data_IF_052578562767
#
_entry.id   IF_052578562767
#
_cell.length_a   1.000
_cell.length_b   1.000
_cell.length_c   1.000
_cell.angle_alpha   90.00
_cell.angle_beta   90.00
_cell.angle_gamma   90.00
#
_symmetry.space_group_name_H-M   'P 1'
#
loop_
_entity.id
_entity.type
_entity.pdbx_description
1 polymer ?
#
# COMPACT_ATOMS: atom_id res chain seq x y z
N UNK A 1 -0.78 -41.23 -33.44
CA UNK A 1 -0.69 -41.06 -32.04
C UNK A 1 0.24 -39.97 -31.52
N UNK A 2 0.24 -38.74 -31.79
CA UNK A 2 1.56 -37.73 -31.25
C UNK A 2 1.18 -36.89 -29.85
N UNK A 3 0.13 -36.84 -29.27
CA UNK A 3 -0.34 -36.39 -28.21
C UNK A 3 0.71 -36.97 -26.86
N UNK A 4 1.25 -38.27 -27.20
CA UNK A 4 1.48 -38.49 -25.92
C UNK A 4 3.33 -38.80 -25.85
N UNK A 5 3.57 -37.73 -26.49
CA UNK A 5 5.25 -37.69 -26.18
C UNK A 5 5.64 -35.82 -26.13
N UNK A 6 4.25 -35.10 -26.03
CA UNK A 6 4.62 -33.88 -25.46
C UNK A 6 5.03 -33.33 -24.10
N UNK A 7 5.85 -33.38 -23.91
CA UNK A 7 6.46 -32.55 -22.47
C UNK A 7 5.94 -32.09 -21.60
N UNK A 8 4.73 -32.50 -20.51
CA UNK A 8 4.27 -31.44 -19.55
C UNK A 8 4.90 -29.86 -19.60
N UNK A 9 3.92 -29.11 -19.28
CA UNK A 9 5.02 -27.49 -18.94
C UNK A 9 5.53 -27.50 -17.73
N UNK A 10 6.62 -27.49 -17.48
CA UNK A 10 7.63 -27.36 -16.05
C UNK A 10 6.67 -26.28 -15.09
N UNK A 11 7.39 -25.88 -13.88
CA UNK A 11 7.27 -24.77 -13.39
C UNK A 11 7.03 -23.42 -13.63
N UNK A 12 5.80 -22.87 -13.19
CA UNK A 12 5.69 -21.79 -13.69
C UNK A 12 6.37 -20.39 -12.89
N UNK A 13 7.45 -20.22 -13.41
CA UNK A 13 8.82 -18.72 -12.93
C UNK A 13 7.90 -17.87 -12.40
N UNK A 14 8.46 -16.58 -11.61
CA UNK A 14 7.92 -15.72 -11.64
C UNK A 14 7.42 -14.28 -13.09
N UNK A 15 8.56 -14.75 -13.66
CA UNK A 15 8.95 -13.95 -15.30
C UNK A 15 7.64 -14.61 -15.96
N UNK A 16 7.58 -15.77 -15.93
CA UNK A 16 6.36 -16.21 -16.36
C UNK A 16 4.57 -15.84 -15.92
N UNK A 17 4.56 -15.84 -14.71
CA UNK A 17 3.84 -14.79 -14.06
C UNK A 17 3.09 -13.20 -14.73
N UNK A 18 4.05 -12.61 -15.00
CA UNK A 18 4.20 -10.99 -15.58
C UNK A 18 3.41 -10.84 -16.63
N UNK A 19 3.73 -12.61 -17.49
CA UNK A 19 3.30 -12.39 -18.63
C UNK A 19 1.30 -12.71 -18.79
N UNK A 20 0.76 -12.95 -17.55
CA UNK A 20 -0.42 -12.39 -17.77
C UNK A 20 -1.38 -11.31 -17.15
N UNK A 21 -2.44 -11.43 -18.10
CA UNK A 21 -3.28 -10.09 -18.04
C UNK A 21 -4.33 -9.87 -16.54
N UNK A 22 -3.34 -9.50 -15.68
CA UNK A 22 -4.27 -9.32 -14.43
C UNK A 22 -5.64 -8.47 -14.23
N UNK A 23 -6.70 -8.97 -13.61
CA UNK A 23 -8.16 -8.21 -13.60
C UNK A 23 -7.92 -7.49 -12.43
N UNK A 24 -8.40 -6.47 -12.12
CA UNK A 24 -8.08 -5.16 -11.27
C UNK A 24 -8.01 -5.89 -9.82
N UNK A 25 -9.21 -6.93 -9.70
CA UNK A 25 -8.87 -7.36 -8.26
C UNK A 25 -7.86 -8.07 -7.97
N UNK A 26 -6.99 -9.04 -8.97
CA UNK A 26 -5.83 -9.83 -8.71
C UNK A 26 -4.88 -8.55 -7.90
N UNK A 27 -4.47 -7.47 -8.91
CA UNK A 27 -3.71 -5.75 -8.56
C UNK A 27 -4.22 -5.46 -7.00
N UNK A 28 -5.53 -5.49 -6.77
CA UNK A 28 -6.09 -5.30 -5.39
C UNK A 28 -5.14 -5.88 -4.49
N UNK A 29 -5.25 -7.19 -4.87
CA UNK A 29 -4.92 -8.51 -3.72
C UNK A 29 -3.29 -8.52 -3.89
N UNK A 30 -2.45 -8.09 -4.69
CA UNK A 30 -0.84 -7.91 -4.67
C UNK A 30 -0.82 -6.33 -3.62
N UNK A 31 -1.23 -5.85 -4.31
CA UNK A 31 -1.00 -4.39 -3.46
C UNK A 31 -1.60 -4.30 -2.09
N UNK A 32 -2.43 -5.09 -2.04
CA UNK A 32 -2.97 -5.74 -0.12
C UNK A 32 -1.28 -5.64 0.91
N UNK A 33 -0.74 -7.09 -0.40
CA UNK A 33 0.40 -7.74 0.61
C UNK A 33 1.30 -6.93 0.79
N UNK A 34 1.81 -6.42 -0.70
CA UNK A 34 2.45 -4.89 -0.52
C UNK A 34 2.78 -4.18 0.44
N UNK A 35 1.62 -3.47 0.55
CA UNK A 35 1.16 -2.46 1.53
C UNK A 35 1.23 -2.79 3.07
N UNK A 36 0.96 -4.19 3.36
CA UNK A 36 1.30 -4.89 4.77
C UNK A 36 2.61 -5.09 4.96
N UNK A 37 3.96 -5.62 4.04
CA UNK A 37 4.54 -5.73 3.79
C UNK A 37 5.59 -4.20 3.75
N UNK A 38 5.34 -3.29 3.32
CA UNK A 38 5.85 -1.73 3.20
C UNK A 38 5.72 -1.21 4.74
N UNK A 39 4.39 -1.44 5.44
CA UNK A 39 4.02 -0.86 6.68
C UNK A 39 4.58 -1.50 7.75
N UNK A 40 4.64 -3.00 7.41
CA UNK A 40 5.57 -4.29 8.72
C UNK A 40 7.75 -3.57 8.71
N UNK A 41 7.93 -3.17 7.58
CA UNK A 41 9.46 -2.78 7.13
C UNK A 41 9.33 -1.47 7.92
N UNK A 42 8.79 -0.48 7.56
CA UNK A 42 8.52 0.62 8.38
C UNK A 42 8.07 1.43 9.67
N UNK A 43 7.72 0.19 10.33
CA UNK A 43 7.28 -0.01 11.43
C UNK A 43 7.77 0.99 12.66
N UNK A 44 9.33 0.28 12.95
CA UNK A 44 10.13 1.13 13.33
C UNK A 44 10.46 2.43 12.98
N UNK A 45 10.11 3.31 11.97
CA UNK A 45 10.93 4.56 11.82
C UNK A 45 9.06 5.20 11.98
N UNK A 46 7.63 4.75 11.96
CA UNK A 46 6.47 4.89 12.87
C UNK A 46 6.48 5.33 13.87
N UNK A 47 7.09 4.02 14.68
CA UNK A 47 7.40 4.18 16.39
C UNK A 47 8.26 5.10 16.51
N UNK A 48 9.55 5.27 15.95
CA UNK A 48 10.25 6.66 16.20
C UNK A 48 10.06 8.12 15.82
N UNK A 49 9.44 7.85 15.38
CA UNK A 49 8.44 9.41 14.45
C UNK A 49 7.74 9.45 15.40
N UNK A 50 6.68 8.48 16.35
CA UNK A 50 5.61 9.27 17.41
C UNK A 50 6.40 9.04 18.82
N UNK A 51 7.56 8.61 19.09
CA UNK A 51 8.34 9.05 20.43
C UNK A 51 8.54 10.34 20.17
N UNK A 52 9.17 11.21 18.64
CA UNK A 52 9.91 12.14 18.84
C UNK A 52 9.03 12.89 19.02
N UNK A 53 7.23 13.02 18.30
CA UNK A 53 6.21 13.43 18.31
C UNK A 53 5.73 13.82 19.63
N UNK A 54 6.05 13.06 20.78
CA UNK A 54 5.62 13.30 22.18
C UNK A 54 5.72 13.47 23.02
N UNK A 55 7.37 12.67 22.75
CA UNK A 55 8.44 13.48 24.16
C UNK A 55 8.31 14.61 24.94
N UNK A 56 8.84 15.60 23.91
CA UNK A 56 9.22 16.86 24.58
C UNK A 56 8.98 18.20 23.49
N UNK A 57 8.98 19.06 23.76
CA UNK A 57 8.70 20.91 23.04
C UNK A 57 10.02 20.50 21.83
N UNK A 58 10.93 20.39 22.64
CA UNK A 58 12.48 20.61 21.62
C UNK A 58 12.12 18.88 20.53
N UNK A 59 11.55 17.80 20.97
CA UNK A 59 11.57 16.95 20.41
C UNK A 59 10.83 17.40 19.51
N UNK A 60 9.43 17.72 19.39
CA UNK A 60 8.63 17.96 18.56
C UNK A 60 8.65 18.92 17.49
N UNK A 61 9.72 20.01 18.27
CA UNK A 61 10.83 21.05 17.01
C UNK A 61 11.40 20.19 15.71
N UNK A 62 12.16 19.07 16.58
CA UNK A 62 12.53 17.54 15.26
C UNK A 62 11.92 17.32 15.04
N UNK A 63 11.15 16.79 15.24
CA UNK A 63 9.63 16.27 14.21
C UNK A 63 9.58 17.04 13.30
N UNK A 64 9.04 17.97 13.34
CA UNK A 64 8.34 18.99 12.55
C UNK A 64 9.71 19.59 11.59
N UNK A 65 10.59 19.87 12.18
CA UNK A 65 12.24 19.97 11.13
C UNK A 65 12.39 18.77 10.13
N UNK A 66 11.74 17.73 10.65
CA UNK A 66 12.14 16.06 9.67
C UNK A 66 11.42 16.51 8.65
N UNK A 67 10.71 17.00 8.29
CA UNK A 67 9.49 17.53 6.77
C UNK A 67 9.92 18.62 6.31
N UNK A 68 10.67 19.39 6.71
CA UNK A 68 11.08 20.41 6.01
C UNK A 68 12.47 20.58 5.60
N UNK A 69 13.89 20.12 6.66
CA UNK A 69 15.19 20.41 6.69
C UNK A 69 15.38 18.82 5.97
N UNK A 70 14.74 17.34 6.64
CA UNK A 70 15.49 16.49 6.90
C UNK A 70 15.80 15.59 7.64
N UNK A 71 16.23 14.28 7.89
CA UNK A 71 16.82 13.92 9.11
C UNK A 71 18.03 13.63 8.40
N UNK A 72 19.45 14.15 9.09
CA UNK A 72 20.31 13.61 8.41
C UNK A 72 20.81 13.95 7.24
N UNK A 73 21.06 12.82 6.28
CA UNK A 73 21.28 13.05 4.96
C UNK A 73 20.04 12.84 3.75
N UNK A 74 19.29 12.51 4.89
CA UNK A 74 17.94 11.89 4.33
C UNK A 74 17.00 13.31 4.06
N UNK A 75 16.71 14.03 3.06
CA UNK A 75 16.04 15.80 2.70
C UNK A 75 14.59 15.31 3.23
N UNK A 76 14.35 16.83 3.53
CA UNK A 76 12.73 17.04 3.96
C UNK A 76 11.64 16.39 2.66
N UNK A 77 11.81 16.19 1.65
CA UNK A 77 10.57 15.84 0.64
C UNK A 77 11.08 14.75 0.36
N UNK A 78 12.41 13.68 1.30
CA UNK A 78 11.99 12.08 0.75
C UNK A 78 11.44 11.57 1.89
N UNK A 79 11.49 12.48 3.18
CA UNK A 79 10.39 12.42 4.49
C UNK A 79 9.14 12.28 4.24
N UNK A 80 8.55 13.67 3.41
CA UNK A 80 7.22 13.54 3.14
C UNK A 80 6.65 12.97 2.31
N UNK A 81 7.49 12.44 1.29
CA UNK A 81 7.22 11.04 0.20
C UNK A 81 7.04 10.19 0.89
N UNK A 82 8.32 9.48 1.92
CA UNK A 82 8.05 8.13 2.32
C UNK A 82 6.51 8.10 3.41
N UNK A 83 6.58 9.35 4.25
CA UNK A 83 5.40 9.31 4.79
C UNK A 83 4.71 9.63 3.90
N UNK A 84 4.17 9.77 2.64
CA UNK A 84 2.96 9.69 2.07
C UNK A 84 2.46 8.26 1.45
N UNK A 85 3.61 7.37 1.39
CA UNK A 85 3.88 5.56 0.78
C UNK A 85 3.25 5.28 2.25
N UNK A 86 3.90 5.34 3.16
CA UNK A 86 2.69 5.14 4.74
C UNK A 86 1.39 5.31 4.69
N UNK A 87 0.92 6.38 4.25
CA UNK A 87 -0.51 6.88 4.77
C UNK A 87 -0.98 5.97 3.03
N UNK A 88 -1.21 5.87 1.79
CA UNK A 88 -1.61 4.98 1.10
C UNK A 88 -1.69 3.74 1.57
N UNK A 89 -0.26 3.01 2.22
CA UNK A 89 0.40 1.60 2.21
C UNK A 89 -1.30 1.52 3.86
N UNK A 90 -1.42 2.27 4.46
CA UNK A 90 -2.25 2.12 5.14
C UNK A 90 -3.54 2.45 4.88
N UNK A 91 -3.89 3.01 4.43
CA UNK A 91 -5.50 3.23 3.53
C UNK A 91 -5.65 2.44 2.80
N UNK A 92 -5.06 1.59 1.64
CA UNK A 92 -5.47 0.49 0.73
C UNK A 92 -5.16 -0.89 1.73
N UNK A 93 -3.97 -0.87 2.30
CA UNK A 93 -4.50 -1.90 3.37
C UNK A 93 -5.37 -2.03 4.10
N UNK A 94 -6.35 -1.73 4.69
CA UNK A 94 -7.14 -1.20 5.56
C UNK A 94 -8.51 -1.52 4.73
N UNK A 95 -8.68 -0.66 3.80
CA UNK A 95 -9.66 -0.80 2.59
C UNK A 95 -9.94 -2.13 2.15
N UNK A 96 -8.65 -2.62 1.32
CA UNK A 96 -8.61 -3.74 1.13
C UNK A 96 -9.11 -4.67 1.76
N UNK A 97 -8.38 -4.82 2.97
CA UNK A 97 -8.65 -5.20 4.68
C UNK A 97 -10.13 -5.64 4.55
N UNK A 98 -10.65 -4.55 4.91
CA UNK A 98 -12.44 -4.54 4.89
C UNK A 98 -13.27 -5.38 3.89
N UNK A 99 -12.64 -4.63 2.66
CA UNK A 99 -13.73 -6.00 0.78
C UNK A 99 -12.97 -7.33 1.85
N UNK A 100 -11.64 -7.98 1.78
CA UNK A 100 -11.89 -9.37 2.56
C UNK A 100 -13.15 -9.70 3.19
N UNK A 101 -12.70 -8.96 4.73
CA UNK A 101 -13.75 -9.72 5.56
C UNK A 101 -15.04 -9.23 5.34
N UNK A 102 -15.80 -8.53 4.23
CA UNK A 102 -16.78 -8.49 3.83
C UNK A 102 -16.81 -9.28 2.75
N UNK A 103 -16.31 -9.75 2.19
CA UNK A 103 -16.51 -11.09 1.26
C UNK A 103 -16.15 -12.05 1.95
N UNK A 104 -15.84 -12.46 3.04
CA UNK A 104 -15.94 -13.39 3.95
C UNK A 104 -17.00 -13.58 4.59
N UNK A 105 -17.38 -12.48 4.81
CA UNK A 105 -19.00 -12.95 6.05
C UNK A 105 -20.16 -13.03 5.29
N UNK A 106 -20.23 -12.05 3.93
CA UNK A 106 -21.10 -12.47 3.18
C UNK A 106 -21.38 -13.22 1.51
N UNK A 107 -19.89 -14.13 1.93
CA UNK A 107 -19.79 -15.03 0.92
C UNK A 107 -20.02 -14.18 -0.58
N UNK A 108 -20.08 -12.80 -1.02
CA UNK A 108 -20.03 -12.36 -1.82
C UNK A 108 -18.94 -12.33 -3.13
N UNK A 109 -18.62 -13.14 -3.80
CA UNK A 109 -17.44 -13.70 -4.50
C UNK A 109 -17.64 -13.57 -6.32
N UNK A 110 -18.49 -13.09 -6.65
CA UNK A 110 -18.95 -13.26 -8.22
C UNK A 110 -18.17 -12.28 -9.05
N UNK A 111 -17.58 -12.90 -10.06
CA UNK A 111 -16.30 -11.97 -11.04
C UNK A 111 -17.21 -10.37 -11.15
N UNK A 112 -18.08 -10.26 -11.07
CA UNK A 112 -18.87 -9.02 -11.20
C UNK A 112 -18.68 -7.97 -9.95
N UNK A 113 -18.71 -8.62 -8.66
CA UNK A 113 -18.00 -8.24 -7.85
C UNK A 113 -17.24 -8.36 -6.75
N UNK A 114 -16.14 -8.79 -7.41
CA UNK A 114 -14.72 -8.99 -7.56
C UNK A 114 -14.38 -7.86 -8.25
N UNK A 115 -14.73 -7.42 -9.48
CA UNK A 115 -14.20 -6.02 -10.14
C UNK A 115 -14.97 -4.92 -9.50
N UNK A 116 -16.28 -4.75 -9.39
CA UNK A 116 -16.77 -3.82 -8.86
C UNK A 116 -16.17 -3.04 -7.40
N UNK A 117 -15.87 -4.04 -6.48
CA UNK A 117 -15.25 -3.55 -5.52
C UNK A 117 -13.57 -3.60 -5.02
N UNK A 118 -12.97 -4.05 -6.52
CA UNK A 118 -11.85 -3.24 -6.27
C UNK A 118 -11.18 -2.37 -6.99
N UNK A 119 -12.74 -1.53 -8.07
CA UNK A 119 -12.72 -0.72 -7.81
C UNK A 119 -12.89 0.40 -7.26
N UNK A 120 -13.91 0.24 -6.46
CA UNK A 120 -13.80 1.22 -5.54
C UNK A 120 -12.82 1.25 -4.12
N UNK A 121 -12.34 0.07 -3.63
CA UNK A 121 -11.51 0.24 -3.03
C UNK A 121 -9.99 1.12 -3.57
N UNK A 122 -9.71 1.04 -4.92
CA UNK A 122 -8.95 1.90 -5.64
C UNK A 122 -9.00 3.51 -5.63
N UNK A 123 -10.35 3.82 -5.62
CA UNK A 123 -11.06 4.86 -5.99
C UNK A 123 -10.71 5.70 -4.50
N UNK A 124 -11.62 4.95 -3.47
CA UNK A 124 -11.23 4.99 -2.06
C UNK A 124 -9.87 5.54 -1.33
N UNK A 125 -8.95 4.53 -2.10
CA UNK A 125 -7.87 4.71 -1.25
C UNK A 125 -7.06 5.67 -1.87
N UNK A 126 -6.80 5.79 -3.30
CA UNK A 126 -6.39 6.72 -3.90
C UNK A 126 -6.92 8.16 -3.47
N UNK A 127 -8.31 8.11 -3.32
CA UNK A 127 -8.59 9.77 -3.03
C UNK A 127 -8.41 10.38 -1.90
N UNK A 128 -8.31 9.42 -0.67
CA UNK A 128 -7.75 9.94 0.68
C UNK A 128 -6.36 10.14 0.86
N UNK A 129 -5.74 9.15 -0.22
CA UNK A 129 -4.09 9.17 -0.13
C UNK A 129 -3.81 10.70 -0.94
N UNK A 130 -4.33 11.22 -2.02
CA UNK A 130 -4.58 12.35 -2.47
C UNK A 130 -4.48 13.44 -1.57
N UNK A 131 -6.22 13.38 -0.83
CA UNK A 131 -6.34 14.17 0.23
C UNK A 131 -5.50 14.89 1.07
N UNK A 132 -5.25 13.65 1.44
CA UNK A 132 -3.73 13.55 3.31
C UNK A 132 -2.59 14.31 2.45
N UNK A 133 -2.21 13.69 1.54
CA UNK A 133 -0.67 14.16 0.60
C UNK A 133 -1.07 15.45 0.44
N UNK A 134 -2.26 16.07 -0.14
CA UNK A 134 -2.32 17.76 -0.03
C UNK A 134 -2.10 18.29 0.92
N UNK A 135 -2.74 18.03 2.20
CA UNK A 135 -2.50 18.40 3.38
C UNK A 135 -0.77 18.41 3.76
N UNK A 136 -0.20 17.29 3.93
CA UNK A 136 1.41 17.09 3.92
C UNK A 136 1.91 17.82 2.83
N UNK A 137 2.09 18.04 2.28
CA UNK A 137 2.48 19.16 1.01
C UNK A 137 2.14 20.76 0.95
N UNK A 138 0.90 20.90 2.41
CA UNK A 138 0.77 22.41 2.71
C UNK A 138 -0.45 22.77 1.72
N UNK A 139 -0.87 22.21 1.35
CA UNK A 139 -2.15 22.90 0.25
C UNK A 139 -2.96 23.28 0.89
N UNK A 140 -3.10 23.10 1.85
CA UNK A 140 -4.34 23.58 2.83
C UNK A 140 -3.97 23.21 4.65
#
# INVERSE_FOLDING_TARGET
>A
MPEMSRQRPGTMRLVDATKYRLPLAAWVSILHRVSGGLMFVLLPFVIWLFDVSVTSEISYERFTSAFSAGIGFVPGWFVKLTVLGLIWAYLHHFIAGVRHLWMDMTHSVTKAHGKNSAVVTLVLSLTLTAALGAKLFGLY
#
